data_IF_500181692494
#
_entry.id   IF_500181692494
#
_cell.length_a   1.000
_cell.length_b   1.000
_cell.length_c   1.000
_cell.angle_alpha   90.00
_cell.angle_beta   90.00
_cell.angle_gamma   90.00
#
_symmetry.space_group_name_H-M   'P 1'
#
loop_
_entity.id
_entity.type
_entity.pdbx_description
1 polymer ?
#
# COMPACT_ATOMS: atom_id res chain seq x y z
N UNK A 1 -12.88 -7.88 12.80
CA UNK A 1 -12.02 -7.23 13.75
C UNK A 1 -10.92 -6.91 13.63
N UNK A 2 -10.63 -5.21 14.18
CA UNK A 2 -9.72 -4.75 13.64
C UNK A 2 -8.39 -5.10 13.70
N UNK A 3 -8.17 -6.12 14.75
CA UNK A 3 -6.90 -6.35 15.35
C UNK A 3 -6.47 -7.35 14.14
N UNK A 4 -6.78 -7.70 13.63
CA UNK A 4 -6.81 -8.70 12.11
C UNK A 4 -5.98 -7.85 11.64
N UNK A 5 -6.54 -6.71 10.76
CA UNK A 5 -6.11 -5.74 9.91
C UNK A 5 -4.96 -5.38 10.62
N UNK A 6 -4.69 -4.92 11.74
CA UNK A 6 -3.48 -4.00 11.94
C UNK A 6 -2.96 -5.38 12.40
N UNK A 7 -2.53 -6.73 12.31
CA UNK A 7 -1.65 -7.80 12.62
C UNK A 7 -1.24 -8.14 11.12
N UNK A 8 -2.06 -7.76 9.80
CA UNK A 8 -1.55 -8.27 8.52
C UNK A 8 -1.67 -7.20 7.96
N UNK A 9 -1.34 -5.83 7.62
CA UNK A 9 -0.69 -4.72 7.21
C UNK A 9 0.39 -4.52 6.57
N UNK A 10 1.07 -4.83 6.98
CA UNK A 10 2.67 -5.20 6.67
C UNK A 10 2.73 -6.70 5.71
N UNK A 11 2.25 -7.45 5.54
CA UNK A 11 1.44 -8.16 4.46
C UNK A 11 1.92 -7.64 3.21
N UNK A 12 2.03 -8.75 2.50
CA UNK A 12 2.63 -8.15 0.53
C UNK A 12 1.93 -9.10 -0.46
N UNK A 13 1.23 -8.36 -1.30
CA UNK A 13 0.27 -9.18 -1.78
C UNK A 13 0.54 -10.21 -2.39
N UNK A 14 1.87 -10.40 -3.08
CA UNK A 14 3.08 -11.64 -3.50
C UNK A 14 3.68 -12.09 -2.24
N UNK A 15 2.95 -12.15 -0.77
CA UNK A 15 3.52 -13.34 -0.06
C UNK A 15 4.95 -13.37 0.68
N UNK A 16 5.37 -12.23 0.08
CA UNK A 16 7.23 -11.61 0.85
C UNK A 16 6.77 -10.80 2.00
N UNK A 17 5.84 -10.82 2.54
CA UNK A 17 5.75 -9.57 3.76
C UNK A 17 5.59 -10.98 4.72
N UNK A 18 4.88 -9.99 6.18
CA UNK A 18 5.00 -10.48 7.71
C UNK A 18 3.65 -10.46 8.42
N UNK A 19 3.31 -10.92 9.36
CA UNK A 19 4.24 -11.98 10.07
C UNK A 19 3.98 -13.56 9.14
N UNK A 20 3.12 -13.66 8.52
CA UNK A 20 2.35 -14.87 8.33
C UNK A 20 2.85 -15.35 6.74
N UNK A 21 3.37 -14.54 5.89
CA UNK A 21 3.42 -14.79 4.50
C UNK A 21 2.36 -15.13 3.85
N UNK A 22 1.11 -14.38 4.09
CA UNK A 22 -0.46 -14.28 3.30
C UNK A 22 -0.15 -13.77 1.48
N UNK A 23 -0.56 -14.49 0.97
CA UNK A 23 -0.54 -14.16 -0.32
C UNK A 23 -1.85 -13.75 -0.98
N UNK A 24 -1.73 -12.23 -1.91
CA UNK A 24 -3.07 -11.84 -2.74
C UNK A 24 -4.18 -12.31 -1.23
N UNK A 25 -5.35 -12.85 -1.85
CA UNK A 25 -6.56 -12.47 -1.50
C UNK A 25 -6.56 -13.22 0.44
N UNK A 26 -5.68 -13.62 0.51
CA UNK A 26 -6.02 -14.25 1.80
C UNK A 26 -5.40 -13.22 2.96
N UNK A 27 -4.98 -11.88 2.66
CA UNK A 27 -4.53 -10.56 3.36
C UNK A 27 -6.18 -10.56 3.46
N UNK A 28 -6.60 -9.77 4.25
CA UNK A 28 -8.03 -9.38 4.68
C UNK A 28 -7.93 -7.80 3.75
N UNK A 29 -8.86 -7.49 3.55
CA UNK A 29 -9.05 -6.72 2.54
C UNK A 29 -8.96 -5.16 3.17
N UNK A 30 -9.09 -5.00 4.39
CA UNK A 30 -8.84 -3.76 5.24
C UNK A 30 -7.11 -3.58 5.36
N UNK A 31 -6.56 -5.12 4.93
CA UNK A 31 -5.34 -4.65 6.21
C UNK A 31 -4.59 -4.19 4.40
N UNK A 32 -5.08 -4.84 3.36
CA UNK A 32 -4.64 -4.08 1.87
C UNK A 32 -4.64 -2.82 1.76
N UNK A 33 -5.97 -2.47 2.06
CA UNK A 33 -5.91 -0.82 2.15
C UNK A 33 -4.94 0.04 3.13
N UNK A 34 -5.17 -0.60 4.17
CA UNK A 34 -4.14 0.04 5.22
C UNK A 34 -2.67 0.26 4.88
N UNK A 35 -2.11 -1.24 4.36
CA UNK A 35 -1.03 -1.17 3.74
C UNK A 35 -0.18 0.03 2.12
N UNK A 36 -1.73 -0.48 1.86
CA UNK A 36 -0.93 0.96 0.73
C UNK A 36 -1.17 2.54 1.40
N UNK A 37 -1.92 2.99 1.82
CA UNK A 37 -2.43 4.07 2.53
C UNK A 37 -1.13 4.58 3.63
N UNK A 38 -1.28 3.48 4.05
CA UNK A 38 0.54 3.64 5.48
C UNK A 38 1.15 3.96 4.33
N UNK A 39 1.86 3.25 3.55
CA UNK A 39 2.80 3.52 2.17
C UNK A 39 2.80 4.64 1.73
N UNK A 40 1.46 5.23 1.30
CA UNK A 40 1.20 6.44 0.70
C UNK A 40 1.76 7.78 1.95
N UNK A 41 0.77 7.86 3.66
CA UNK A 41 1.74 8.64 3.80
C UNK A 41 3.24 8.58 4.35
N UNK A 42 3.79 7.57 4.65
CA UNK A 42 4.78 7.60 4.52
C UNK A 42 6.05 7.92 2.97
N UNK A 43 5.64 8.28 1.84
CA UNK A 43 5.99 8.71 0.82
C UNK A 43 5.66 9.98 0.89
N UNK A 44 5.00 10.81 1.21
CA UNK A 44 4.39 11.93 0.86
C UNK A 44 4.43 12.88 2.27
N UNK A 45 4.98 12.32 3.50
CA UNK A 45 5.42 13.17 4.28
C UNK A 45 7.31 13.57 4.85
N UNK A 46 6.96 14.19 5.27
CA UNK A 46 8.34 14.86 5.75
C UNK A 46 9.13 13.55 6.72
N UNK A 47 9.95 13.71 6.72
CA UNK A 47 11.03 12.90 7.67
C UNK A 47 12.22 13.36 8.28
N UNK A 48 12.67 12.74 9.13
CA UNK A 48 13.88 13.44 9.33
C UNK A 48 15.02 13.09 8.90
N UNK A 49 15.07 11.86 7.97
CA UNK A 49 16.21 11.77 7.07
C UNK A 49 15.96 11.75 5.34
N UNK A 50 14.80 12.30 5.29
CA UNK A 50 14.06 12.20 3.72
C UNK A 50 12.93 13.31 3.80
N UNK A 51 13.26 14.04 2.53
CA UNK A 51 12.19 14.98 2.19
C UNK A 51 10.92 13.98 1.74
N UNK A 52 9.11 14.81 1.65
CA UNK A 52 8.54 13.89 0.82
C UNK A 52 8.80 13.82 -0.95
N UNK A 53 8.31 12.75 -1.39
CA UNK A 53 8.32 12.55 -2.80
C UNK A 53 7.26 13.21 -3.73
N UNK A 54 7.28 13.72 -4.56
CA UNK A 54 6.83 14.55 -5.48
C UNK A 54 5.46 13.35 -5.79
N UNK A 55 4.44 13.89 -6.21
CA UNK A 55 3.43 13.12 -6.85
C UNK A 55 3.65 11.91 -7.78
N UNK A 56 4.38 12.60 -8.52
CA UNK A 56 4.82 12.28 -10.10
C UNK A 56 5.52 10.29 -9.24
N UNK A 57 6.60 10.81 -7.94
CA UNK A 57 6.88 9.27 -7.92
C UNK A 57 6.26 8.61 -7.20
N UNK A 58 5.64 9.07 -6.11
CA UNK A 58 4.67 8.48 -5.23
C UNK A 58 3.30 7.53 -6.77
N UNK A 59 2.95 8.47 -7.86
CA UNK A 59 2.41 7.53 -8.34
C UNK A 59 2.86 6.74 -9.20
N UNK A 60 4.87 6.73 -9.79
CA UNK A 60 5.36 5.75 -10.39
C UNK A 60 5.86 4.54 -9.04
N UNK A 61 5.61 4.76 -8.08
CA UNK A 61 5.88 3.44 -7.05
C UNK A 61 4.66 2.42 -6.86
N UNK A 62 3.90 3.56 -6.73
CA UNK A 62 2.28 2.72 -6.44
C UNK A 62 1.83 2.06 -7.72
N UNK A 63 2.02 2.41 -8.98
CA UNK A 63 2.23 1.66 -9.94
C UNK A 63 2.97 0.26 -10.22
N UNK A 64 4.30 0.57 -9.88
CA UNK A 64 5.35 -0.20 -9.73
C UNK A 64 5.15 -1.50 -8.87
N UNK A 65 4.69 -0.88 -7.49
CA UNK A 65 4.21 -1.93 -6.48
C UNK A 65 3.13 -2.56 -6.67
N UNK A 66 2.06 -2.83 -8.31
CA UNK A 66 0.95 -3.51 -7.94
C UNK A 66 1.34 -4.45 -8.50
N UNK A 67 0.83 -5.62 -7.65
CA UNK A 67 0.69 -7.07 -7.97
C UNK A 67 2.20 -7.59 -7.50
N UNK A 68 2.73 -6.54 -6.42
CA UNK A 68 3.80 -7.29 -5.35
C UNK A 68 3.58 -6.84 -4.11
N UNK A 69 3.79 -5.67 -3.74
CA UNK A 69 3.43 -4.80 -2.49
C UNK A 69 2.43 -4.75 -2.49
N UNK A 70 1.03 -4.36 -3.54
CA UNK A 70 0.05 -3.53 -3.12
C UNK A 70 -0.87 -4.14 -3.91
N UNK A 71 -1.97 -4.75 -3.54
CA UNK A 71 -2.80 -5.25 -4.24
C UNK A 71 -3.61 -4.91 -5.64
N UNK A 72 -3.33 -4.92 -7.06
CA UNK A 72 -3.75 -4.34 -8.24
C UNK A 72 -4.89 -3.92 -8.48
N UNK A 73 -6.10 -4.11 -8.01
CA UNK A 73 -7.04 -3.80 -7.98
C UNK A 73 -6.96 -2.80 -7.07
N UNK A 74 -6.92 -2.44 -5.86
CA UNK A 74 -6.89 -1.19 -4.89
C UNK A 74 -5.97 -0.38 -5.49
N UNK A 75 -4.61 -0.79 -5.76
CA UNK A 75 -3.53 -0.09 -6.43
C UNK A 75 -4.03 1.03 -7.77
N UNK A 76 -5.19 0.43 -8.23
CA UNK A 76 -5.71 1.07 -9.42
C UNK A 76 -6.80 1.89 -9.41
N UNK A 77 -7.43 1.93 -7.90
CA UNK A 77 -8.90 2.91 -7.42
C UNK A 77 -8.27 3.80 -6.87
N UNK A 78 -6.70 3.56 -6.23
CA UNK A 78 -6.03 4.45 -5.02
C UNK A 78 -5.55 5.62 -6.23
N UNK A 79 -4.70 5.45 -6.92
CA UNK A 79 -4.29 5.89 -8.39
C UNK A 79 -5.47 7.00 -8.86
N UNK A 80 -6.57 6.24 -9.49
CA UNK A 80 -7.96 7.21 -10.17
C UNK A 80 -8.46 7.39 -9.04
N UNK A 81 -8.27 7.63 -7.72
CA UNK A 81 -9.48 8.32 -7.02
C UNK A 81 -8.53 9.12 -5.77
N UNK A 82 -7.71 9.05 -5.47
CA UNK A 82 -6.48 9.30 -4.65
C UNK A 82 -5.53 10.50 -5.33
N UNK A 83 -4.29 10.45 -6.08
CA UNK A 83 -3.76 10.75 -6.79
C UNK A 83 -4.40 11.39 -7.93
N UNK A 84 -5.32 11.02 -9.36
CA UNK A 84 -5.54 11.55 -9.97
C UNK A 84 -6.68 11.99 -9.69
N UNK A 85 -7.50 12.80 -9.61
CA UNK A 85 -8.38 13.36 -9.04
C UNK A 85 -9.32 13.79 -10.14
N UNK A 86 -10.27 13.14 -10.98
CA UNK A 86 -11.27 13.51 -11.89
C UNK A 86 -12.58 13.40 -11.16
#
# INVERSE_FOLDING_TARGET
>A
MLAGYVLAHHERWDGTGYPKGLQGKEIPIGARIIALASSYDAMTSERPYRNALSEEKVLAEIRNSAGTQFDPEIAIIFIGKVLCKE
#
